data_IF_779919309340
#
_entry.id   IF_779919309340
#
_cell.length_a   1.000
_cell.length_b   1.000
_cell.length_c   1.000
_cell.angle_alpha   90.00
_cell.angle_beta   90.00
_cell.angle_gamma   90.00
#
_symmetry.space_group_name_H-M   'P 1'
#
loop_
_entity.id
_entity.type
_entity.pdbx_description
1 polymer ?
#
# COMPACT_ATOMS: atom_id res chain seq x y z
N UNK A 1 -18.54 -15.50 2.43
CA UNK A 1 -17.91 -14.17 2.05
C UNK A 1 -17.20 -13.83 3.35
N UNK A 2 -16.14 -13.24 3.00
CA UNK A 2 -15.38 -12.96 4.14
C UNK A 2 -16.17 -11.63 5.22
N UNK A 3 -16.59 -11.58 6.47
CA UNK A 3 -16.72 -10.74 7.61
C UNK A 3 -15.55 -9.80 7.88
N UNK A 4 -16.26 -9.02 8.92
CA UNK A 4 -15.45 -7.77 9.62
C UNK A 4 -14.35 -9.02 10.77
N UNK A 5 -15.71 -9.39 11.26
CA UNK A 5 -15.08 -10.80 12.61
C UNK A 5 -13.70 -11.99 11.96
N UNK A 6 -14.49 -12.07 10.49
CA UNK A 6 -13.56 -13.02 9.97
C UNK A 6 -11.93 -12.64 9.71
N UNK A 7 -12.09 -11.22 8.89
CA UNK A 7 -11.19 -10.55 8.58
C UNK A 7 -9.80 -9.76 10.50
N UNK A 8 -10.58 -9.62 11.47
CA UNK A 8 -10.08 -9.26 12.59
C UNK A 8 -9.50 -10.31 13.58
N UNK A 9 -10.26 -11.81 13.16
CA UNK A 9 -9.32 -13.15 13.57
C UNK A 9 -8.32 -13.43 12.88
N UNK A 10 -8.13 -13.06 11.94
CA UNK A 10 -6.86 -13.40 10.48
C UNK A 10 -6.18 -12.61 10.68
N UNK A 11 -6.36 -10.67 11.60
CA UNK A 11 -4.69 -10.25 11.77
C UNK A 11 -4.60 -10.91 13.12
N UNK A 12 -5.44 -10.83 14.15
CA UNK A 12 -5.08 -11.62 15.06
C UNK A 12 -4.34 -12.39 14.96
N UNK A 13 -4.51 -13.65 14.44
CA UNK A 13 -3.22 -14.76 14.14
C UNK A 13 -2.46 -14.06 13.29
N UNK A 14 -1.98 -13.76 12.84
CA UNK A 14 -1.17 -12.82 12.03
C UNK A 14 0.03 -12.52 12.87
N UNK A 15 -0.77 -11.65 13.47
CA UNK A 15 -0.30 -11.07 15.30
C UNK A 15 0.41 -11.68 15.81
N UNK A 16 -0.09 -12.67 16.36
CA UNK A 16 -0.20 -13.64 17.28
C UNK A 16 1.33 -14.36 17.12
N UNK A 17 1.70 -14.67 15.68
CA UNK A 17 3.03 -15.08 15.11
C UNK A 17 4.55 -14.52 15.30
N UNK A 18 4.18 -12.91 15.98
CA UNK A 18 5.04 -11.99 15.50
C UNK A 18 5.33 -11.78 16.89
N UNK A 19 6.39 -11.18 17.34
CA UNK A 19 6.90 -10.12 18.43
C UNK A 19 5.59 -9.14 19.22
N UNK A 20 4.48 -8.98 17.77
CA UNK A 20 3.29 -7.62 18.34
C UNK A 20 2.64 -8.24 19.05
N UNK A 21 2.50 -9.61 19.49
CA UNK A 21 1.35 -10.64 20.54
C UNK A 21 1.23 -10.15 21.77
N UNK A 22 2.23 -9.11 22.51
CA UNK A 22 2.01 -8.87 23.74
C UNK A 22 0.92 -7.29 23.69
N UNK A 23 0.84 -7.06 22.70
CA UNK A 23 -0.45 -5.64 22.06
C UNK A 23 -1.40 -6.35 21.86
N UNK A 24 -2.65 -5.35 22.80
CA UNK A 24 -3.57 -5.88 21.74
C UNK A 24 -4.59 -4.90 20.91
N UNK A 25 -5.03 -5.83 19.75
CA UNK A 25 -5.82 -4.86 18.89
C UNK A 25 -7.42 -4.54 19.31
N UNK A 26 -7.59 -3.80 18.65
CA UNK A 26 -9.12 -3.29 19.08
C UNK A 26 -10.28 -3.29 17.80
N UNK A 27 -11.13 -4.36 17.85
CA UNK A 27 -12.63 -4.66 16.85
C UNK A 27 -12.79 -3.23 17.08
N UNK A 28 -13.22 -2.71 15.80
CA UNK A 28 -14.26 -2.26 15.59
C UNK A 28 -15.13 -2.19 13.92
N UNK A 29 -16.19 -2.41 14.07
CA UNK A 29 -16.82 -3.57 12.78
C UNK A 29 -16.90 -2.41 11.54
N UNK A 30 -16.85 -1.01 11.72
CA UNK A 30 -16.72 -0.31 11.21
C UNK A 30 -15.94 -0.35 9.96
N UNK A 31 -14.85 0.15 10.79
CA UNK A 31 -13.29 0.09 10.26
C UNK A 31 -12.97 -0.94 9.18
N UNK A 32 -13.35 -2.52 10.33
CA UNK A 32 -12.87 -3.12 9.40
C UNK A 32 -13.53 -3.93 7.99
N UNK A 33 -15.11 -3.67 8.16
CA UNK A 33 -16.17 -3.28 7.11
C UNK A 33 -15.53 -2.97 5.93
N UNK A 34 -15.31 -1.28 6.28
CA UNK A 34 -14.69 -0.51 5.01
C UNK A 34 -13.42 -0.82 4.25
N UNK A 35 -12.52 -1.38 5.49
CA UNK A 35 -10.99 -1.96 4.88
C UNK A 35 -11.57 -2.81 3.44
N UNK A 36 -12.22 -3.86 4.11
CA UNK A 36 -12.68 -4.94 3.33
C UNK A 36 -13.20 -4.64 1.87
N UNK A 37 -14.35 -3.40 2.20
CA UNK A 37 -15.06 -2.92 1.13
C UNK A 37 -14.18 -1.98 -0.30
N UNK A 38 -12.94 -1.93 0.30
CA UNK A 38 -11.67 -0.96 -0.17
C UNK A 38 -10.73 -2.13 -0.76
N UNK A 39 -10.50 -2.94 0.05
CA UNK A 39 -9.90 -4.01 -0.62
C UNK A 39 -10.09 -5.07 -1.40
N UNK A 40 -11.44 -5.74 -1.62
CA UNK A 40 -11.87 -6.47 -2.64
C UNK A 40 -11.07 -5.75 -3.79
N UNK A 41 -11.11 -4.33 -3.95
CA UNK A 41 -10.66 -4.12 -5.38
C UNK A 41 -9.07 -4.36 -5.44
N UNK A 42 -8.18 -4.23 -4.43
CA UNK A 42 -6.74 -4.82 -4.72
C UNK A 42 -6.79 -6.04 -4.91
N UNK A 43 -7.34 -7.02 -3.93
CA UNK A 43 -7.30 -8.22 -4.06
C UNK A 43 -8.10 -8.95 -5.55
N UNK A 44 -8.95 -8.05 -6.46
CA UNK A 44 -9.25 -8.44 -7.58
C UNK A 44 -7.98 -8.06 -8.39
N UNK A 45 -7.41 -7.07 -8.20
CA UNK A 45 -6.00 -7.26 -9.17
C UNK A 45 -4.97 -8.09 -9.33
N UNK A 46 -5.26 -9.29 -8.70
CA UNK A 46 -4.60 -10.66 -8.38
C UNK A 46 -5.55 -11.99 -8.98
N UNK A 47 -6.83 -11.73 -8.29
CA UNK A 47 -7.42 -12.47 -8.99
C UNK A 47 -8.86 -12.29 -9.71
N UNK A 48 -9.24 -11.56 -10.73
CA UNK A 48 -10.16 -10.99 -11.28
C UNK A 48 -11.23 -12.07 -11.64
N UNK A 49 -10.78 -13.01 -11.45
CA UNK A 49 -12.68 -14.07 -11.59
C UNK A 49 -13.13 -14.26 -10.54
N UNK A 50 -12.37 -13.80 -9.47
CA UNK A 50 -12.87 -13.96 -8.13
C UNK A 50 -14.10 -12.99 -7.42
N UNK A 51 -15.49 -13.12 -7.02
CA UNK A 51 -16.18 -12.23 -6.66
C UNK A 51 -16.32 -12.20 -5.33
N UNK A 52 -15.44 -13.10 -4.76
CA UNK A 52 -15.59 -12.68 -3.27
C UNK A 52 -13.89 -12.86 -2.69
N UNK A 53 -13.08 -12.59 -1.75
CA UNK A 53 -12.16 -12.74 -1.12
C UNK A 53 -12.09 -14.57 -0.71
N UNK A 54 -10.95 -15.30 -1.60
CA UNK A 54 -10.47 -16.59 -1.02
C UNK A 54 -9.46 -16.41 0.13
N UNK A 55 -10.09 -17.00 1.21
CA UNK A 55 -9.08 -16.55 2.64
C UNK A 55 -7.51 -17.75 2.04
N UNK A 56 -7.58 -18.99 1.22
CA UNK A 56 -6.54 -19.48 1.23
C UNK A 56 -5.73 -18.83 -0.12
N UNK A 57 -6.44 -18.26 -1.02
CA UNK A 57 -5.51 -17.01 -1.84
C UNK A 57 -4.79 -15.90 -1.25
N UNK A 58 -5.76 -15.56 -0.02
CA UNK A 58 -5.08 -13.94 0.54
C UNK A 58 -3.87 -14.80 1.71
N UNK A 59 -3.85 -15.65 2.04
CA UNK A 59 -2.86 -16.40 2.84
C UNK A 59 -1.40 -16.84 1.97
N UNK A 60 -1.74 -17.29 0.80
CA UNK A 60 -0.85 -17.33 0.14
C UNK A 60 -0.22 -16.58 -0.74
N UNK A 61 -0.25 -15.04 -0.85
CA UNK A 61 -0.07 -13.85 -1.04
C UNK A 61 0.52 -12.59 -0.35
N UNK A 62 1.88 -13.17 0.46
CA UNK A 62 2.12 -12.10 1.45
C UNK A 62 1.87 -10.62 0.96
N UNK A 63 1.76 -10.11 -0.38
CA UNK A 63 1.63 -9.17 -0.97
C UNK A 63 0.65 -8.21 -0.52
N UNK A 64 -0.80 -9.17 -0.41
CA UNK A 64 -1.82 -8.41 -0.10
C UNK A 64 -1.63 -8.91 1.40
N UNK A 65 -0.94 -9.23 1.96
CA UNK A 65 -0.60 -8.75 3.48
C UNK A 65 -0.77 -7.11 3.92
N UNK A 66 0.47 -7.02 3.07
CA UNK A 66 0.83 -5.40 3.79
C UNK A 66 -0.36 -4.33 3.31
N UNK A 67 -1.08 -4.77 1.86
CA UNK A 67 -2.06 -4.19 1.73
C UNK A 67 -3.15 -4.08 2.54
N UNK A 68 -3.74 -4.80 2.39
CA UNK A 68 -4.83 -5.39 3.80
C UNK A 68 -4.86 -4.68 4.59
N UNK A 69 -3.17 -4.75 5.60
CA UNK A 69 -3.09 -4.02 6.86
C UNK A 69 -3.32 -2.78 6.75
N UNK A 70 -2.72 -1.89 5.35
CA UNK A 70 -2.66 -0.72 5.33
C UNK A 70 -4.02 -0.47 5.86
N UNK A 71 -5.10 -1.00 4.59
CA UNK A 71 -6.16 -0.21 4.73
C UNK A 71 -6.87 0.07 6.01
N UNK A 72 -7.09 -1.31 6.57
CA UNK A 72 -7.30 -1.06 7.96
C UNK A 72 -6.19 0.09 8.65
N UNK A 73 -5.02 0.06 8.70
CA UNK A 73 -4.36 1.54 9.60
C UNK A 73 -4.50 2.44 9.13
N UNK A 74 -4.65 2.48 8.06
CA UNK A 74 -5.72 4.12 7.80
C UNK A 74 -6.70 4.40 7.89
N UNK A 75 -7.63 3.72 7.92
CA UNK A 75 -8.77 4.06 8.68
C UNK A 75 -8.68 3.91 10.00
N UNK A 76 -8.02 3.44 10.92
CA UNK A 76 -7.80 3.87 12.00
C UNK A 76 -6.89 5.09 12.62
N UNK A 77 -6.10 5.63 11.58
CA UNK A 77 -5.54 6.81 11.55
C UNK A 77 -6.49 8.00 11.45
N UNK A 78 -7.08 7.87 10.14
CA UNK A 78 -8.48 8.60 9.68
C UNK A 78 -9.40 8.75 10.92
N UNK A 79 -9.74 7.66 11.50
CA UNK A 79 -10.86 7.95 12.65
C UNK A 79 -10.34 8.76 13.62
N UNK A 80 -9.49 9.09 13.99
CA UNK A 80 -9.33 9.82 15.08
C UNK A 80 -8.95 9.31 16.50
N UNK A 81 -9.68 8.18 16.81
CA UNK A 81 -9.94 7.20 18.09
C UNK A 81 -8.77 7.43 18.59
N UNK A 82 -8.48 7.57 20.01
CA UNK A 82 -7.50 7.40 20.65
C UNK A 82 -7.75 6.18 21.47
N UNK A 83 -6.22 5.15 21.63
CA UNK A 83 -6.04 4.35 22.67
C UNK A 83 -4.97 4.52 23.04
N UNK A 84 -4.28 3.52 23.76
CA UNK A 84 -3.15 3.74 24.69
C UNK A 84 -2.07 3.15 24.11
N UNK A 85 -2.13 2.11 23.27
CA UNK A 85 -1.20 1.95 21.50
C UNK A 85 -1.77 2.12 20.49
N UNK A 86 -1.30 2.86 19.83
CA UNK A 86 -2.11 3.39 18.51
C UNK A 86 -2.26 1.75 17.31
N UNK A 87 -2.93 1.79 17.26
CA UNK A 87 -3.26 0.42 16.25
C UNK A 87 -3.09 0.73 15.09
N UNK A 88 -3.33 1.56 14.27
CA UNK A 88 -2.36 2.20 12.87
C UNK A 88 -0.70 1.92 13.29
N UNK A 89 -0.54 1.61 14.57
CA UNK A 89 1.52 1.08 14.18
C UNK A 89 1.37 0.16 14.50
N UNK A 90 0.21 -0.95 15.32
CA UNK A 90 0.56 -2.43 15.21
C UNK A 90 0.14 -3.05 14.37
N UNK A 91 -0.51 -2.59 13.14
CA UNK A 91 -1.06 -3.25 12.00
C UNK A 91 -0.02 -2.68 10.94
N UNK A 92 0.54 -1.06 10.78
CA UNK A 92 1.80 -1.29 10.01
C UNK A 92 2.62 -2.36 10.09
N UNK A 93 2.84 -2.62 11.41
CA UNK A 93 4.24 -3.28 11.35
C UNK A 93 3.68 -4.52 11.41
N UNK A 94 2.70 -5.11 11.77
CA UNK A 94 2.28 -6.35 10.74
C UNK A 94 2.28 -6.72 9.58
N UNK A 95 1.44 -5.62 8.69
CA UNK A 95 2.30 -5.49 7.12
C UNK A 95 3.52 -5.50 6.67
N UNK A 96 4.31 -5.32 7.40
CA UNK A 96 5.63 -4.92 7.21
C UNK A 96 6.43 -6.51 6.91
N UNK A 97 5.91 -7.05 8.33
CA UNK A 97 6.48 -8.45 8.56
C UNK A 97 6.49 -9.67 8.15
N UNK A 98 4.53 -9.54 7.35
CA UNK A 98 4.19 -10.39 6.94
C UNK A 98 4.96 -10.07 5.03
N UNK A 99 4.60 -9.06 4.77
CA UNK A 99 4.98 -8.52 3.14
C UNK A 99 5.87 -7.76 2.63
N UNK A 100 6.93 -7.69 3.78
CA UNK A 100 8.36 -7.37 3.53
C UNK A 100 8.53 -5.95 2.38
N UNK A 101 7.06 -5.22 2.67
CA UNK A 101 6.87 -3.69 2.13
C UNK A 101 6.47 -3.02 2.99
N UNK A 102 7.00 -1.65 3.22
CA UNK A 102 6.38 -0.75 4.15
C UNK A 102 5.75 0.30 3.49
N UNK A 103 4.17 0.29 4.09
CA UNK A 103 2.93 0.99 3.68
C UNK A 103 2.55 1.84 4.96
N UNK A 104 2.95 2.94 4.80
CA UNK A 104 2.69 4.26 6.16
C UNK A 104 1.51 4.73 5.83
N UNK A 105 0.63 4.25 6.76
CA UNK A 105 -0.91 4.71 7.55
C UNK A 105 -1.26 5.53 7.00
N UNK A 106 -0.24 6.88 7.13
CA UNK A 106 -0.87 8.26 6.71
C UNK A 106 -0.63 8.29 4.81
N UNK A 107 -0.34 7.64 4.50
CA UNK A 107 -0.52 7.86 2.67
C UNK A 107 -1.56 7.48 2.65
N UNK A 108 -1.95 8.23 1.15
CA UNK A 108 -3.70 8.35 0.51
C UNK A 108 -3.22 7.57 -0.42
N UNK A 109 -3.72 6.78 -0.41
CA UNK A 109 -3.83 5.36 -1.79
C UNK A 109 -5.28 5.10 -2.26
N UNK A 110 -5.54 5.39 -3.62
CA UNK A 110 -6.85 4.95 -4.64
C UNK A 110 -7.13 3.41 -4.22
N UNK A 111 -8.26 3.00 -4.70
CA UNK A 111 -8.86 1.37 -4.89
C UNK A 111 -7.32 0.76 -5.97
N UNK A 112 -7.01 -0.63 -5.80
CA UNK A 112 -6.91 -1.20 -7.25
C UNK A 112 -5.36 -0.93 -7.09
N UNK A 113 -4.81 -1.14 -5.72
CA UNK A 113 -3.59 -1.28 -5.87
C UNK A 113 -2.89 -2.50 -6.21
N UNK A 114 -1.53 -2.40 -6.95
CA UNK A 114 -1.15 -3.91 -6.70
C UNK A 114 0.45 -3.74 -6.58
N UNK A 115 1.27 -4.75 -5.64
CA UNK A 115 2.51 -4.36 -5.60
C UNK A 115 3.28 -6.21 -5.33
N UNK A 116 3.62 -6.37 -7.13
CA UNK A 116 4.60 -7.37 -7.26
C UNK A 116 5.60 -7.46 -6.67
N UNK A 117 5.60 -8.67 -6.42
CA UNK A 117 7.10 -9.36 -5.82
C UNK A 117 6.71 -8.44 -3.95
N UNK A 118 6.89 -7.06 -3.82
CA UNK A 118 6.87 -6.29 -2.69
C UNK A 118 7.99 -6.38 -1.78
N UNK A 119 8.86 -6.86 -1.40
CA UNK A 119 10.15 -6.66 -1.02
C UNK A 119 10.69 -5.71 -1.18
N UNK A 120 10.87 -5.01 -0.17
CA UNK A 120 11.72 -3.56 -0.28
C UNK A 120 11.36 -2.67 -0.66
N UNK A 121 9.84 -2.43 -1.06
CA UNK A 121 8.80 -1.67 -0.87
C UNK A 121 8.41 -0.82 -0.46
N UNK A 122 8.69 0.58 -0.42
CA UNK A 122 8.33 1.50 0.58
C UNK A 122 7.70 2.48 0.04
N UNK A 123 6.59 2.70 0.97
CA UNK A 123 5.73 3.94 0.37
C UNK A 123 5.47 4.86 1.67
N UNK A 124 6.49 5.99 1.53
CA UNK A 124 6.18 6.66 2.61
C UNK A 124 5.21 7.51 3.39
N UNK A 125 5.21 8.14 4.57
CA UNK A 125 4.45 9.11 5.15
C UNK A 125 3.59 10.11 4.12
N UNK A 126 2.25 10.34 4.28
CA UNK A 126 2.27 11.55 3.48
C UNK A 126 2.14 11.33 1.97
N UNK A 127 2.65 10.22 1.14
CA UNK A 127 2.51 10.01 -0.52
C UNK A 127 1.23 9.80 -0.38
N UNK A 128 0.69 10.33 -1.98
CA UNK A 128 -0.20 10.09 -2.53
C UNK A 128 -0.33 8.92 -3.87
N UNK A 129 -1.23 7.96 -4.34
CA UNK A 129 -1.07 6.84 -5.12
C UNK A 129 -2.46 7.03 -5.52
N UNK A 130 -2.98 7.36 -6.98
CA UNK A 130 -4.37 7.15 -7.46
C UNK A 130 -4.90 5.61 -7.39
N UNK A 131 -5.83 5.57 -8.48
CA UNK A 131 -6.16 4.08 -8.88
C UNK A 131 -5.37 3.63 -9.79
N UNK A 132 -5.44 1.98 -8.90
CA UNK A 132 -5.39 0.96 -10.65
C UNK A 132 -3.83 0.97 -10.57
N UNK A 133 -2.65 1.50 -9.42
CA UNK A 133 -1.51 1.70 -9.82
C UNK A 133 -0.90 0.15 -9.36
N UNK A 134 0.63 -0.30 -10.28
CA UNK A 134 1.38 -1.37 -10.14
C UNK A 134 2.94 -0.37 -9.57
N UNK A 135 3.17 -1.59 -8.40
CA UNK A 135 4.19 -0.73 -8.34
C UNK A 135 5.33 -2.41 -7.93
N UNK A 136 6.15 -2.65 -8.52
CA UNK A 136 6.97 -3.63 -8.72
C UNK A 136 8.32 -3.58 -6.83
N UNK A 137 8.87 -4.41 -6.51
CA UNK A 137 9.54 -4.83 -6.02
C UNK A 137 10.81 -3.58 -5.51
N UNK A 138 11.21 -3.00 -4.59
CA UNK A 138 11.95 -2.13 -4.44
C UNK A 138 11.95 -0.70 -4.40
N UNK A 139 10.67 -0.36 -4.90
CA UNK A 139 9.93 0.91 -5.38
C UNK A 139 9.72 1.61 -4.27
N UNK A 140 10.22 2.81 -4.18
CA UNK A 140 11.04 4.06 -2.91
C UNK A 140 10.10 5.42 -3.43
N UNK A 141 8.95 5.41 -2.77
CA UNK A 141 7.88 6.94 -2.49
C UNK A 141 8.07 7.80 -1.55
N UNK A 142 9.48 8.16 -1.59
CA UNK A 142 9.75 9.01 -0.42
C UNK A 142 10.17 10.31 -0.26
N UNK A 143 10.59 11.06 0.76
CA UNK A 143 10.54 12.30 1.35
C UNK A 143 12.10 13.21 0.87
N UNK A 144 11.67 14.21 0.33
CA UNK A 144 13.11 15.61 -0.06
C UNK A 144 12.53 16.87 0.37
N UNK A 145 13.08 17.28 1.11
CA UNK A 145 13.13 18.27 2.24
C UNK A 145 11.55 18.74 2.52
N UNK A 146 10.88 18.36 3.32
CA UNK A 146 9.19 17.38 3.56
C UNK A 146 8.22 17.48 2.08
N UNK A 147 8.57 17.10 1.28
CA UNK A 147 7.68 16.95 -0.12
C UNK A 147 7.26 15.79 -0.20
N UNK A 148 6.33 15.27 0.07
CA UNK A 148 6.39 13.91 -0.49
C UNK A 148 5.55 13.68 -2.32
N UNK A 149 5.74 12.84 -3.09
CA UNK A 149 5.23 12.10 -4.21
C UNK A 149 3.65 12.46 -4.45
N UNK A 150 3.12 12.83 -5.60
CA UNK A 150 1.50 12.40 -5.82
C UNK A 150 1.80 11.64 -7.10
N UNK A 151 1.46 10.28 -6.95
CA UNK A 151 1.43 9.51 -8.32
C UNK A 151 -0.19 9.82 -8.72
N UNK A 152 -0.80 9.77 -9.79
CA UNK A 152 -1.91 9.85 -10.68
C UNK A 152 -2.35 8.08 -10.82
N UNK A 153 -3.47 8.06 -11.38
CA UNK A 153 -4.12 6.99 -11.78
C UNK A 153 -3.01 6.51 -12.87
N UNK A 154 -3.47 4.63 -13.11
CA UNK A 154 -3.14 3.43 -13.72
C UNK A 154 -1.41 3.47 -13.74
N UNK A 155 -0.86 4.04 -13.00
CA UNK A 155 0.45 4.36 -13.30
C UNK A 155 1.39 2.86 -12.98
N UNK A 156 2.30 2.50 -13.90
CA UNK A 156 3.34 1.24 -13.44
C UNK A 156 4.64 1.92 -13.01
N UNK A 157 5.32 1.46 -11.83
CA UNK A 157 6.35 1.79 -11.14
C UNK A 157 7.63 0.64 -11.02
N UNK A 158 8.32 -0.04 -12.26
CA UNK A 158 9.30 -0.82 -11.60
C UNK A 158 9.89 -0.52 -11.28
N UNK A 159 10.51 -2.20 -10.78
CA UNK A 159 11.22 -2.50 -10.09
C UNK A 159 12.54 -1.33 -9.50
N UNK A 160 13.16 -1.43 -8.42
CA UNK A 160 13.99 -0.10 -7.79
C UNK A 160 13.72 1.33 -7.84
N UNK A 161 12.98 1.51 -8.77
CA UNK A 161 12.24 3.35 -9.06
C UNK A 161 12.45 3.94 -7.57
N UNK A 162 12.84 4.85 -7.40
CA UNK A 162 12.57 6.18 -6.60
C UNK A 162 12.22 7.45 -6.88
N UNK A 163 11.28 8.11 -6.25
CA UNK A 163 10.60 8.95 -6.43
C UNK A 163 10.18 9.71 -5.75
N UNK A 164 10.65 11.01 -5.10
CA UNK A 164 11.38 11.70 -4.16
C UNK A 164 10.96 13.12 -4.60
N UNK A 165 9.90 13.99 -3.44
CA UNK A 165 10.57 15.04 -3.11
C UNK A 165 8.64 15.85 -3.32
N UNK A 166 8.71 16.99 -3.66
CA UNK A 166 6.84 17.46 -3.66
C UNK A 166 7.27 17.42 -5.17
N UNK A 167 6.69 16.42 -5.79
CA UNK A 167 6.23 16.19 -7.19
C UNK A 167 5.23 15.39 -7.90
N UNK A 168 4.51 15.74 -8.90
CA UNK A 168 3.94 15.19 -9.67
C UNK A 168 4.08 14.26 -10.93
N UNK A 169 3.56 13.08 -10.99
CA UNK A 169 3.38 11.92 -12.23
C UNK A 169 1.82 12.02 -12.12
N UNK A 170 1.63 12.68 -13.07
CA UNK A 170 0.26 12.34 -13.78
C UNK A 170 -0.24 11.14 -14.39
N UNK A 171 -1.19 10.93 -14.46
CA UNK A 171 -2.54 9.48 -15.06
C UNK A 171 -1.56 8.78 -16.42
N UNK A 172 -1.63 7.46 -16.22
CA UNK A 172 -1.31 6.39 -16.98
C UNK A 172 0.44 6.59 -17.20
N UNK A 173 1.22 6.92 -16.47
CA UNK A 173 2.61 6.88 -16.54
C UNK A 173 3.22 5.84 -16.41
N UNK A 174 3.94 5.62 -17.24
CA UNK A 174 5.22 4.24 -17.09
C UNK A 174 6.91 4.64 -16.55
N UNK A 175 7.08 4.39 -14.84
CA UNK A 175 8.33 4.82 -14.53
C UNK A 175 9.27 3.76 -14.84
N UNK A 176 9.97 3.69 -15.79
CA UNK A 176 11.60 2.67 -15.95
C UNK A 176 11.96 2.06 -14.49
N UNK A 177 12.41 0.72 -14.76
CA UNK A 177 13.41 0.10 -13.28
C UNK A 177 14.40 0.99 -13.32
N UNK A 178 14.96 1.01 -11.73
CA UNK A 178 16.16 1.44 -11.23
C UNK A 178 15.86 3.52 -11.63
N UNK A 179 15.10 4.18 -11.88
CA UNK A 179 14.87 5.75 -12.08
C UNK A 179 14.61 6.16 -10.98
N UNK A 180 15.49 7.80 -11.17
CA UNK A 180 15.54 8.63 -10.34
C UNK A 180 14.73 9.63 -10.60
N UNK A 181 13.21 9.75 -9.88
CA UNK A 181 12.49 11.03 -10.15
C UNK A 181 12.65 11.82 -9.46
N UNK A 182 13.10 13.36 -10.29
CA UNK A 182 13.35 14.59 -8.92
C UNK A 182 12.41 15.32 -9.13
N UNK A 183 11.23 15.29 -10.60
CA UNK A 183 10.86 16.61 -11.24
C UNK A 183 9.40 15.88 -11.76
N UNK A 184 8.13 16.78 -11.68
CA UNK A 184 7.19 16.27 -12.73
C UNK A 184 6.75 15.94 -13.74
N UNK A 185 6.02 14.75 -14.24
CA UNK A 185 5.75 15.06 -15.62
C UNK A 185 4.27 14.61 -15.92
N UNK A 186 3.86 15.00 -16.73
CA UNK A 186 2.14 15.34 -17.41
C UNK A 186 2.07 13.58 -17.22
N UNK A 187 0.94 13.51 -17.49
CA UNK A 187 -0.08 12.26 -18.06
C UNK A 187 0.98 11.36 -19.46
N UNK A 188 0.38 10.52 -19.38
CA UNK A 188 0.75 9.57 -20.33
C UNK A 188 2.44 9.54 -20.48
N UNK A 189 2.77 9.82 -19.65
CA UNK A 189 4.75 9.87 -19.29
C UNK A 189 5.09 8.40 -19.66
N UNK A 190 6.08 7.99 -20.61
CA UNK A 190 7.26 7.60 -20.23
C UNK A 190 8.18 7.73 -19.34
N UNK A 191 8.92 7.79 -18.86
CA UNK A 191 9.83 7.95 -17.77
C UNK A 191 11.22 7.18 -17.14
N UNK A 192 12.38 7.39 -17.63
CA UNK A 192 13.55 6.58 -17.18
C UNK A 192 14.90 7.65 -17.12
N UNK A 193 15.67 6.21 -16.45
CA UNK A 193 16.85 7.39 -15.78
C UNK A 193 17.39 7.46 -14.72
N UNK A 194 18.31 7.81 -14.72
CA UNK A 194 18.93 8.60 -13.35
C UNK A 194 19.96 9.69 -13.74
N UNK A 195 19.69 10.57 -13.59
CA UNK A 195 18.33 11.08 -13.10
C UNK A 195 17.26 11.19 -14.78
N UNK A 196 15.84 10.77 -13.78
CA UNK A 196 14.82 10.46 -14.83
C UNK A 196 14.50 11.46 -15.90
N UNK A 197 14.11 11.23 -17.16
CA UNK A 197 13.64 12.07 -18.29
C UNK A 197 12.64 11.58 -18.79
N UNK A 198 11.78 12.34 -19.52
CA UNK A 198 10.50 11.73 -20.05
C UNK A 198 11.32 11.11 -21.74
N UNK A 199 10.93 10.07 -21.75
CA UNK A 199 11.34 9.45 -23.38
C UNK A 199 9.92 9.15 -24.18
N UNK A 200 9.20 9.01 -24.08
CA UNK A 200 8.03 9.37 -24.74
C UNK A 200 6.87 10.13 -24.09
#
# INVERSE_FOLDING_TARGET
MMTAEDLYALIEDWKSSTFLKKYTLTFDHNIYSEALNTFIYDYRRWFTDDEHIDIDKLILTPQLHGILTYRIASLWHKSGISSEVKQQDILSNIGRIHSLSEIYYSAAIGTGLKINHGIGTIIGARARIGNNCLLHQNVTLGDKNSGRPTIGDNCVIYAGATIIGDINIGNNCIIGANSVVLNSFPDNSIIAGVPARKIK
#
